data_IF_039455977841
#
_entry.id   IF_039455977841
#
_cell.length_a   1.000
_cell.length_b   1.000
_cell.length_c   1.000
_cell.angle_alpha   90.00
_cell.angle_beta   90.00
_cell.angle_gamma   90.00
#
_symmetry.space_group_name_H-M   'P 1'
#
loop_
_entity.id
_entity.type
_entity.pdbx_description
1 polymer ?
#
# COMPACT_ATOMS: atom_id res chain seq x y z
N UNK A 1 17.33 -11.02 8.66
CA UNK A 1 17.02 -10.09 7.77
C UNK A 1 15.31 -9.26 8.21
N UNK A 2 14.63 -8.15 7.76
CA UNK A 2 13.55 -7.94 8.53
C UNK A 2 12.62 -7.71 7.50
N UNK A 3 12.65 -8.75 5.82
CA UNK A 3 11.75 -8.89 4.96
C UNK A 3 11.57 -10.55 4.64
N UNK A 4 12.12 -11.28 5.39
CA UNK A 4 11.64 -12.91 5.06
C UNK A 4 10.41 -12.99 4.54
N UNK A 5 9.55 -12.25 4.95
CA UNK A 5 7.95 -12.38 4.57
C UNK A 5 7.57 -11.38 3.43
N UNK A 6 7.63 -11.90 2.01
CA UNK A 6 7.26 -11.12 0.35
C UNK A 6 5.45 -10.90 0.83
N UNK A 7 5.04 -9.70 0.60
CA UNK A 7 3.83 -9.24 0.18
C UNK A 7 2.81 -9.98 -1.16
N UNK A 8 2.08 -10.61 -0.65
CA UNK A 8 1.48 -11.17 -1.55
C UNK A 8 0.02 -9.88 -2.35
N UNK A 9 0.64 -10.03 -4.14
CA UNK A 9 0.02 -8.83 -4.50
C UNK A 9 -0.72 -9.18 -5.89
N UNK A 10 -2.01 -9.27 -5.58
CA UNK A 10 -2.81 -8.76 -7.08
C UNK A 10 -2.44 -7.52 -8.18
N UNK A 11 -1.33 -7.97 -9.26
CA UNK A 11 -0.80 -7.13 -10.18
C UNK A 11 -1.86 -6.94 -11.73
N UNK A 12 -1.87 -5.96 -12.16
CA UNK A 12 -2.42 -5.92 -13.46
C UNK A 12 -0.88 -7.16 -14.75
N UNK A 13 -1.78 -8.22 -15.36
CA UNK A 13 -0.33 -8.83 -16.15
C UNK A 13 0.19 -8.15 -16.97
N UNK A 14 -0.79 -6.82 -18.18
CA UNK A 14 -0.06 -5.96 -19.02
C UNK A 14 1.60 -5.86 -18.62
N UNK A 15 1.34 -5.50 -17.33
CA UNK A 15 3.00 -5.23 -16.74
C UNK A 15 4.15 -6.13 -16.96
N UNK A 16 3.88 -7.59 -17.55
CA UNK A 16 4.57 -8.83 -17.57
C UNK A 16 4.25 -9.95 -18.86
N UNK A 17 3.33 -9.36 -19.33
CA UNK A 17 2.97 -9.80 -20.80
C UNK A 17 2.31 -9.10 -21.68
N UNK A 18 2.09 -9.36 -23.03
CA UNK A 18 1.60 -8.87 -24.33
C UNK A 18 0.08 -9.21 -23.97
N UNK A 19 -0.67 -8.76 -22.86
CA UNK A 19 -1.70 -8.94 -22.72
C UNK A 19 -3.22 -6.95 -23.18
N UNK A 20 -2.22 -6.03 -23.47
CA UNK A 20 -2.65 -5.07 -24.15
C UNK A 20 -3.75 -5.19 -25.29
N UNK A 21 -4.60 -4.25 -25.62
CA UNK A 21 -5.51 -4.44 -26.75
C UNK A 21 -4.39 -4.64 -28.35
N UNK A 22 -3.50 -3.27 -27.51
CA UNK A 22 -2.58 -3.68 -29.40
C UNK A 22 -1.41 -4.88 -29.34
N UNK A 23 -1.25 -5.65 -27.90
CA UNK A 23 -0.83 -6.31 -28.17
C UNK A 23 0.77 -5.98 -27.55
N UNK A 24 1.16 -4.95 -27.33
CA UNK A 24 2.46 -4.18 -26.61
C UNK A 24 2.34 -5.04 -25.17
N UNK A 25 3.82 -4.52 -24.66
CA UNK A 25 4.23 -4.24 -23.05
C UNK A 25 4.09 -3.25 -22.55
N UNK A 26 3.75 -2.87 -21.74
CA UNK A 26 3.77 -1.62 -21.05
C UNK A 26 4.81 -2.19 -19.72
N UNK A 27 5.96 -1.17 -19.03
CA UNK A 27 6.99 -1.11 -18.43
C UNK A 27 6.85 -0.55 -17.56
N UNK A 28 6.71 -1.27 -15.87
CA UNK A 28 6.93 -0.14 -15.22
C UNK A 28 8.11 -0.46 -13.84
N UNK A 29 8.99 0.61 -13.49
CA UNK A 29 10.15 0.43 -12.51
C UNK A 29 9.82 0.07 -11.76
N UNK A 30 8.49 0.67 -11.01
CA UNK A 30 8.02 0.14 -9.49
C UNK A 30 7.49 -1.44 -9.61
N UNK A 31 7.21 -2.07 -10.66
CA UNK A 31 6.34 -3.10 -10.35
C UNK A 31 7.25 -4.15 -10.66
N UNK A 32 8.40 -3.93 -11.42
CA UNK A 32 9.64 -4.96 -11.58
C UNK A 32 10.56 -4.79 -10.35
N UNK A 33 10.99 -3.82 -9.73
CA UNK A 33 11.76 -3.66 -8.69
C UNK A 33 11.05 -4.62 -7.54
N UNK A 34 9.59 -4.51 -7.00
CA UNK A 34 8.58 -5.26 -6.53
C UNK A 34 8.90 -6.69 -6.86
N UNK A 35 8.87 -7.06 -7.65
CA UNK A 35 8.73 -8.76 -8.25
C UNK A 35 10.12 -9.18 -7.25
N UNK A 36 11.19 -8.75 -6.95
CA UNK A 36 12.21 -8.95 -5.89
C UNK A 36 12.20 -9.28 -4.59
N UNK A 37 10.87 -8.58 -4.20
CA UNK A 37 10.57 -8.66 -2.71
C UNK A 37 8.96 -8.81 -2.73
N UNK A 38 8.36 -9.45 -3.53
CA UNK A 38 6.56 -9.56 -3.50
C UNK A 38 6.71 -10.67 -4.35
N UNK A 39 5.35 -11.59 -4.25
CA UNK A 39 4.32 -12.37 -4.99
C UNK A 39 3.62 -12.17 -5.54
N UNK A 40 3.73 -12.37 -6.52
CA UNK A 40 2.52 -11.85 -7.62
C UNK A 40 1.78 -12.96 -8.47
N UNK A 41 -0.23 -12.81 -7.65
CA UNK A 41 -1.10 -12.75 -8.35
C UNK A 41 -0.89 -12.16 -9.91
N UNK A 42 -0.89 -12.84 -10.54
CA UNK A 42 -0.90 -11.74 -11.73
C UNK A 42 -2.82 -11.66 -12.49
N UNK A 43 -4.00 -10.57 -12.95
CA UNK A 43 -4.79 -10.40 -13.45
C UNK A 43 -4.75 -9.41 -14.75
N UNK A 44 -5.53 -9.90 -15.82
CA UNK A 44 -6.04 -9.31 -17.14
C UNK A 44 -7.65 -9.39 -17.51
N UNK A 45 -8.40 -8.67 -16.93
CA UNK A 45 -10.15 -9.17 -16.78
C UNK A 45 -10.59 -9.17 -18.17
N UNK A 46 -9.89 -8.60 -19.09
CA UNK A 46 -10.23 -8.38 -20.47
C UNK A 46 -10.20 -9.71 -21.13
N UNK A 47 -8.84 -9.91 -20.71
CA UNK A 47 -8.51 -11.61 -21.28
C UNK A 47 -9.54 -12.80 -20.78
N UNK A 48 -9.47 -12.62 -19.45
CA UNK A 48 -10.12 -13.57 -18.49
C UNK A 48 -12.12 -13.69 -19.15
N UNK A 49 -12.14 -12.41 -19.68
CA UNK A 49 -13.55 -12.83 -20.04
C UNK A 49 -13.99 -12.95 -21.46
N UNK A 50 -12.79 -13.44 -22.14
CA UNK A 50 -12.55 -14.06 -23.78
C UNK A 50 -12.14 -13.05 -24.62
N UNK A 51 -11.33 -11.53 -24.14
CA UNK A 51 -11.07 -10.92 -25.28
C UNK A 51 -10.00 -11.49 -26.12
N UNK A 52 -9.31 -11.22 -27.34
CA UNK A 52 -8.45 -11.17 -27.97
C UNK A 52 -7.20 -10.87 -27.61
N UNK A 53 -6.23 -11.10 -27.73
CA UNK A 53 -4.99 -10.18 -28.35
C UNK A 53 -4.04 -10.52 -29.95
N UNK A 54 -4.06 -9.51 -30.40
CA UNK A 54 -4.81 -8.04 -30.12
C UNK A 54 -6.42 -8.16 -30.43
N UNK A 55 -7.13 -6.79 -29.43
CA UNK A 55 -8.35 -6.57 -30.10
C UNK A 55 -9.20 -4.78 -30.05
N UNK A 56 -10.32 -5.19 -30.51
CA UNK A 56 -10.63 -3.47 -31.02
C UNK A 56 -10.74 -2.74 -29.25
N UNK A 57 -10.32 -1.39 -29.27
CA UNK A 57 -10.50 -1.04 -27.74
C UNK A 57 -11.86 -1.08 -27.01
N UNK A 58 -12.41 -1.04 -25.96
CA UNK A 58 -13.07 -1.01 -25.17
C UNK A 58 -12.97 0.13 -24.16
N UNK A 59 -13.76 1.04 -23.60
CA UNK A 59 -14.16 2.02 -23.19
C UNK A 59 -15.45 2.22 -22.22
N UNK A 60 -15.70 2.89 -21.48
CA UNK A 60 -16.49 3.11 -20.41
C UNK A 60 -17.13 4.10 -20.36
N UNK A 61 -18.60 3.76 -20.74
CA UNK A 61 -19.80 4.60 -21.43
C UNK A 61 -20.72 5.21 -20.20
N UNK A 62 -21.47 6.58 -20.20
CA UNK A 62 -22.76 6.30 -19.26
C UNK A 62 -23.87 6.81 -20.06
N UNK A 63 -24.70 5.37 -19.83
CA UNK A 63 -26.06 5.38 -20.98
C UNK A 63 -27.18 5.18 -19.97
N UNK A 64 -28.02 5.73 -19.81
CA UNK A 64 -28.95 5.93 -19.12
C UNK A 64 -28.54 6.37 -17.75
N UNK A 65 -27.47 6.78 -17.07
CA UNK A 65 -27.07 7.07 -15.82
C UNK A 65 -26.36 4.93 -15.08
N UNK A 66 -26.07 4.47 -15.73
CA UNK A 66 -25.50 3.44 -16.04
C UNK A 66 -24.51 3.39 -16.74
N UNK A 67 -22.72 2.94 -16.04
CA UNK A 67 -21.27 2.80 -16.52
C UNK A 67 -21.50 1.43 -17.39
N UNK A 68 -21.70 1.40 -18.69
CA UNK A 68 -21.21 0.38 -19.54
C UNK A 68 -20.05 0.04 -19.72
N UNK A 69 -19.18 -1.02 -20.10
CA UNK A 69 -18.29 -1.19 -20.83
C UNK A 69 -18.14 -2.17 -22.27
N UNK A 70 -18.09 -0.97 -23.30
CA UNK A 70 -18.10 -1.30 -24.68
C UNK A 70 -16.93 -1.20 -25.56
N UNK A 71 -17.47 -1.72 -26.57
CA UNK A 71 -16.55 -1.34 -27.84
C UNK A 71 -16.75 0.09 -28.41
N UNK A 72 -16.17 0.59 -29.24
CA UNK A 72 -16.28 2.38 -29.60
C UNK A 72 -17.90 2.03 -30.30
N UNK A 73 -18.05 1.39 -31.51
CA UNK A 73 -19.14 1.22 -32.01
C UNK A 73 -20.88 0.66 -31.29
N UNK A 74 -20.33 0.34 -29.83
CA UNK A 74 -21.72 0.30 -29.03
C UNK A 74 -21.92 -1.33 -29.39
N UNK A 75 -22.18 -1.92 -30.20
CA UNK A 75 -22.21 -3.05 -30.33
C UNK A 75 -22.04 -4.34 -30.11
N UNK A 76 -20.94 -4.46 -29.09
CA UNK A 76 -20.78 -5.46 -27.99
C UNK A 76 -20.53 -4.54 -26.62
N UNK A 77 -21.69 -4.72 -25.78
CA UNK A 77 -22.05 -4.99 -24.38
C UNK A 77 -20.82 -5.80 -23.37
N UNK A 78 -19.95 -5.68 -22.97
CA UNK A 78 -18.81 -6.64 -21.79
C UNK A 78 -19.50 -6.51 -20.51
N UNK A 79 -20.12 -5.62 -19.96
CA UNK A 79 -20.50 -4.69 -18.47
C UNK A 79 -21.08 -6.31 -17.50
N UNK A 80 -21.80 -6.74 -18.14
CA UNK A 80 -22.09 -8.17 -17.51
C UNK A 80 -21.38 -9.28 -17.18
N UNK A 81 -20.18 -9.53 -18.08
CA UNK A 81 -19.25 -10.33 -18.28
C UNK A 81 -18.38 -10.48 -17.86
N UNK A 82 -17.75 -8.86 -17.32
CA UNK A 82 -16.70 -8.11 -16.61
C UNK A 82 -17.62 -8.11 -15.06
N UNK A 83 -18.56 -8.03 -14.57
CA UNK A 83 -19.37 -7.73 -13.56
C UNK A 83 -19.20 -9.24 -12.77
N UNK A 84 -19.70 -10.30 -13.82
CA UNK A 84 -20.09 -11.09 -13.58
C UNK A 84 -18.20 -12.16 -12.94
N UNK A 85 -17.35 -11.79 -13.78
CA UNK A 85 -15.81 -12.43 -13.56
C UNK A 85 -15.53 -12.06 -12.40
N UNK A 86 -15.48 -9.96 -12.24
CA UNK A 86 -14.59 -9.58 -11.48
C UNK A 86 -15.59 -10.22 -10.16
N UNK A 87 -16.69 -10.34 -9.53
CA UNK A 87 -17.54 -10.85 -8.78
C UNK A 87 -17.00 -12.52 -8.28
N UNK A 88 -16.54 -13.26 -9.20
CA UNK A 88 -16.06 -14.68 -9.65
C UNK A 88 -14.64 -14.60 -8.77
N UNK A 89 -13.73 -13.47 -9.19
CA UNK A 89 -12.66 -13.45 -9.06
C UNK A 89 -12.23 -12.93 -7.82
N UNK A 90 -13.08 -11.87 -7.12
CA UNK A 90 -13.39 -11.42 -5.63
C UNK A 90 -13.22 -12.19 -5.22
N UNK A 91 -14.58 -13.48 -5.07
CA UNK A 91 -14.74 -14.98 -4.29
C UNK A 91 -13.76 -15.47 -4.21
N UNK A 92 -12.73 -15.96 -4.93
CA UNK A 92 -11.76 -16.53 -5.31
C UNK A 92 -10.28 -15.60 -4.41
N UNK A 93 -10.03 -14.76 -4.84
CA UNK A 93 -9.02 -13.65 -3.57
C UNK A 93 -9.74 -14.01 -2.14
N UNK A 94 -10.69 -13.75 -1.95
CA UNK A 94 -10.65 -14.02 -0.48
C UNK A 94 -10.38 -15.43 0.39
N UNK A 95 -10.25 -16.41 -0.05
CA UNK A 95 -9.26 -17.55 -0.04
C UNK A 95 -7.94 -17.29 0.39
N UNK A 96 -7.37 -16.25 -0.81
CA UNK A 96 -6.13 -16.33 -0.74
C UNK A 96 -5.60 -15.44 0.15
N UNK A 97 -4.25 -15.36 0.90
CA UNK A 97 -3.79 -14.10 1.78
C UNK A 97 -3.04 -13.20 1.35
N UNK A 98 -3.88 -12.01 0.41
CA UNK A 98 -3.39 -10.63 -0.26
C UNK A 98 -3.06 -9.99 0.60
N UNK A 99 -2.00 -8.84 0.17
CA UNK A 99 -1.59 -7.73 1.26
C UNK A 99 -2.05 -6.53 0.73
N UNK A 100 -2.49 -6.28 -0.66
CA UNK A 100 -2.49 -5.25 -1.49
C UNK A 100 -2.97 -5.59 -3.08
N UNK A 101 -3.26 -4.28 -4.11
CA UNK A 101 -2.93 -4.61 -5.52
C UNK A 101 -2.53 -3.57 -5.87
N UNK A 102 -2.05 -3.20 -6.86
CA UNK A 102 -1.32 -2.80 -8.42
C UNK A 102 -2.04 -2.68 -9.27
N UNK A 103 -3.09 -1.87 -9.55
CA UNK A 103 -3.73 -2.15 -11.03
C UNK A 103 -3.29 -1.41 -12.15
N UNK A 104 -3.27 -1.23 -13.37
CA UNK A 104 -3.46 -0.64 -14.31
C UNK A 104 -3.87 1.00 -14.30
N UNK A 105 -2.95 1.95 -14.33
CA UNK A 105 -3.89 3.40 -14.72
C UNK A 105 -4.69 3.15 -15.79
N UNK A 106 -5.98 3.94 -15.87
CA UNK A 106 -6.20 4.82 -16.99
C UNK A 106 -6.98 3.49 -18.23
N UNK A 107 -6.71 1.98 -17.58
CA UNK A 107 -7.65 1.06 -18.04
C UNK A 107 -9.41 1.21 -17.97
N UNK A 108 -9.90 0.84 -18.76
CA UNK A 108 -11.35 0.96 -18.66
C UNK A 108 -12.19 -0.45 -17.69
N UNK A 109 -11.35 -1.61 -17.84
CA UNK A 109 -11.37 -2.46 -16.67
C UNK A 109 -11.06 -2.39 -15.32
N UNK A 110 -9.53 -1.87 -15.22
CA UNK A 110 -8.44 -1.86 -13.90
C UNK A 110 -8.33 -0.70 -13.60
N UNK A 111 -8.06 0.47 -13.71
CA UNK A 111 -8.05 1.79 -13.35
C UNK A 111 -8.97 2.44 -12.14
N UNK A 112 -8.09 2.43 -11.08
CA UNK A 112 -8.86 3.09 -9.50
C UNK A 112 -9.69 3.94 -10.16
N UNK A 113 -9.43 5.19 -10.57
CA UNK A 113 -9.94 6.51 -10.43
C UNK A 113 -9.78 7.33 -11.50
N UNK A 114 -9.15 6.53 -13.07
CA UNK A 114 -8.84 7.70 -13.87
C UNK A 114 -8.89 6.95 -14.94
N UNK A 115 -9.99 5.72 -15.47
CA UNK A 115 -10.49 5.47 -16.69
C UNK A 115 -11.49 6.97 -16.99
N UNK A 116 -11.10 6.93 -18.70
CA UNK A 116 -12.11 7.96 -19.59
C UNK A 116 -13.22 7.67 -18.97
N UNK A 117 -14.31 8.56 -18.69
CA UNK A 117 -15.98 8.39 -18.74
C UNK A 117 -16.20 8.76 -20.32
N UNK A 118 -16.95 7.94 -21.06
CA UNK A 118 -17.68 8.43 -22.29
C UNK A 118 -18.68 8.97 -22.33
N UNK A 119 -19.44 10.21 -22.95
CA UNK A 119 -20.91 10.41 -22.92
C UNK A 119 -21.68 9.77 -23.85
N UNK A 120 -22.98 9.77 -24.01
CA UNK A 120 -23.73 9.35 -25.29
C UNK A 120 -22.92 9.65 -26.92
N UNK A 121 -22.75 11.11 -27.05
CA UNK A 121 -21.86 11.59 -27.96
C UNK A 121 -20.32 11.38 -28.26
N UNK A 122 -19.72 10.21 -27.80
CA UNK A 122 -18.58 9.65 -27.89
C UNK A 122 -17.13 10.19 -26.91
N UNK A 123 -18.02 11.59 -26.85
CA UNK A 123 -16.72 13.04 -25.94
C UNK A 123 -16.67 12.21 -24.12
N UNK A 124 -15.23 12.17 -24.19
CA UNK A 124 -15.00 12.01 -22.75
C UNK A 124 -15.47 13.23 -21.89
N UNK A 125 -16.48 12.85 -20.79
CA UNK A 125 -17.31 13.69 -20.20
C UNK A 125 -16.88 13.83 -18.67
N UNK A 126 -16.27 12.88 -17.98
CA UNK A 126 -15.22 12.57 -16.43
C UNK A 126 -14.40 11.41 -17.05
N UNK A 127 -13.59 11.07 -15.62
CA UNK A 127 -12.87 9.91 -15.19
C UNK A 127 -13.79 8.80 -14.00
N UNK A 128 -13.70 7.64 -14.52
CA UNK A 128 -14.55 6.74 -13.36
C UNK A 128 -13.13 5.47 -13.27
N UNK A 129 -13.58 5.11 -12.01
CA UNK A 129 -13.07 3.55 -11.92
C UNK A 129 -13.51 2.82 -13.00
N UNK A 130 -12.42 1.98 -13.41
CA UNK A 130 -13.01 0.57 -14.56
C UNK A 130 -13.91 -0.29 -13.41
N UNK A 131 -14.21 -0.74 -14.48
CA UNK A 131 -15.81 -1.75 -13.90
C UNK A 131 -14.88 -3.05 -13.05
N UNK A 132 -14.06 -3.17 -13.65
CA UNK A 132 -13.39 -4.46 -12.71
C UNK A 132 -12.74 -3.77 -11.26
N UNK A 133 -12.30 -3.16 -11.42
CA UNK A 133 -11.39 -2.52 -9.73
C UNK A 133 -12.42 -1.69 -9.52
N UNK A 134 -13.76 -1.15 -10.01
CA UNK A 134 -15.21 -0.92 -8.82
C UNK A 134 -15.32 -2.03 -7.80
N UNK A 135 -15.22 -3.16 -8.39
CA UNK A 135 -15.82 -4.20 -7.85
C UNK A 135 -14.71 -4.45 -6.85
N UNK A 136 -13.07 -4.48 -6.90
CA UNK A 136 -12.30 -4.99 -6.05
C UNK A 136 -12.31 -3.61 -4.72
N UNK A 137 -12.15 -2.44 -5.35
CA UNK A 137 -12.43 -1.26 -4.12
C UNK A 137 -13.32 -1.29 -3.22
N UNK A 138 -14.77 -1.89 -4.03
CA UNK A 138 -15.78 -2.22 -2.79
C UNK A 138 -15.79 -3.52 -2.09
N UNK A 139 -14.76 -4.82 -2.81
CA UNK A 139 -14.87 -5.91 -1.48
C UNK A 139 -13.74 -5.67 -1.37
N UNK A 140 -13.03 -5.26 -1.24
CA UNK A 140 -11.46 -5.75 -0.51
C UNK A 140 -11.16 -4.09 0.47
N UNK A 141 -11.89 -3.16 0.96
CA UNK A 141 -12.04 -2.18 1.76
C UNK A 141 -10.64 -1.96 2.86
N UNK A 142 -10.43 -3.26 3.03
CA UNK A 142 -9.23 -3.51 4.21
C UNK A 142 -7.98 -3.53 3.56
N UNK A 143 -7.62 -3.85 2.22
CA UNK A 143 -6.63 -3.48 1.32
C UNK A 143 -6.04 -2.21 1.00
N UNK A 144 -5.19 -2.17 0.72
CA UNK A 144 -4.52 -0.75 -0.35
C UNK A 144 -4.15 -1.14 -2.12
N UNK A 145 -5.10 -0.68 -2.51
CA UNK A 145 -5.65 -0.51 -3.84
C UNK A 145 -4.61 0.68 -4.59
N UNK A 146 -3.63 0.72 -5.49
CA UNK A 146 -2.65 2.05 -5.89
C UNK A 146 -2.69 1.31 -7.54
N UNK A 147 -2.01 2.08 -8.04
CA UNK A 147 -2.20 2.47 -9.57
C UNK A 147 -0.59 2.72 -9.82
N UNK A 148 0.34 2.31 -10.80
CA UNK A 148 1.32 2.00 -11.26
C UNK A 148 2.00 3.51 -11.20
N UNK A 149 1.39 4.62 -12.09
CA UNK A 149 1.00 5.65 -11.94
C UNK A 149 1.30 6.23 -10.56
N UNK A 150 0.40 6.00 -9.75
CA UNK A 150 0.36 6.67 -8.22
C UNK A 150 1.52 6.27 -7.77
N UNK A 151 2.10 5.49 -7.67
CA UNK A 151 3.84 5.11 -6.88
C UNK A 151 4.88 5.26 -7.47
N UNK A 152 4.75 6.40 -8.38
CA UNK A 152 5.94 7.25 -8.47
C UNK A 152 6.15 8.76 -7.82
N UNK A 153 4.57 8.75 -6.87
CA UNK A 153 4.49 10.16 -5.75
C UNK A 153 5.62 9.01 -4.67
N UNK A 154 6.52 9.35 -3.96
CA UNK A 154 7.08 9.09 -3.02
C UNK A 154 5.85 8.81 -1.43
N UNK A 155 5.35 10.29 -1.48
CA UNK A 155 4.40 9.90 -0.26
C UNK A 155 3.53 8.64 -0.30
N UNK A 156 2.81 7.78 -1.67
CA UNK A 156 2.10 7.35 -2.00
C UNK A 156 2.60 6.15 -1.93
N UNK A 157 3.73 6.35 -2.65
CA UNK A 157 4.86 5.32 -2.43
C UNK A 157 5.23 4.48 -1.16
N UNK A 158 5.65 5.10 -0.28
CA UNK A 158 5.79 5.34 1.04
C UNK A 158 4.44 4.48 1.82
N UNK A 159 3.83 5.02 1.64
CA UNK A 159 2.45 4.54 2.59
C UNK A 159 2.29 3.23 1.44
N UNK A 160 1.72 3.17 0.89
CA UNK A 160 1.86 1.90 0.06
C UNK A 160 2.42 0.77 0.56
N UNK A 161 3.74 1.13 0.57
CA UNK A 161 4.78 -0.27 0.64
C UNK A 161 4.79 -0.34 2.19
N UNK A 162 4.79 0.24 3.01
CA UNK A 162 4.81 0.35 4.29
C UNK A 162 3.45 -0.54 5.08
N UNK A 163 2.48 -0.32 4.12
CA UNK A 163 1.44 -0.67 4.78
C UNK A 163 1.43 -2.71 4.05
N UNK A 164 1.36 -2.88 3.07
CA UNK A 164 2.16 -4.25 2.59
C UNK A 164 2.71 -4.87 3.19
N UNK A 165 3.99 -4.22 3.70
CA UNK A 165 5.34 -5.28 4.48
C UNK A 165 4.89 -4.99 5.63
N UNK A 166 3.75 -4.20 5.93
CA UNK A 166 3.63 -4.69 7.51
C UNK A 166 2.96 -5.88 7.61
N UNK A 167 1.59 -5.91 6.93
CA UNK A 167 0.79 -6.68 7.14
C UNK A 167 1.11 -8.19 6.63
N UNK A 168 2.21 -8.11 5.53
CA UNK A 168 3.30 -9.31 5.01
C UNK A 168 3.55 -9.96 6.59
N UNK A 169 4.28 -9.22 7.17
CA UNK A 169 5.25 -9.41 8.36
C UNK A 169 3.91 -9.75 9.69
N UNK A 170 2.90 -9.26 9.53
CA UNK A 170 2.08 -9.97 10.62
C UNK A 170 1.01 -10.67 10.09
N UNK A 171 1.26 -11.62 9.15
CA UNK A 171 0.90 -13.01 8.53
C UNK A 171 0.63 -13.83 9.36
N UNK A 172 2.46 -13.79 10.02
CA UNK A 172 3.08 -15.05 10.15
C UNK A 172 2.92 -14.78 12.36
N UNK A 173 2.29 -13.81 12.37
CA UNK A 173 2.32 -13.87 14.05
C UNK A 173 1.24 -14.90 14.84
N UNK A 174 2.08 -16.29 15.19
CA UNK A 174 1.20 -16.98 16.08
C UNK A 174 0.90 -17.69 16.80
N UNK A 175 1.85 -16.80 17.67
CA UNK A 175 1.58 -17.00 19.29
C UNK A 175 1.80 -15.76 19.70
N UNK A 176 1.51 -15.66 21.10
CA UNK A 176 1.33 -14.49 22.16
C UNK A 176 3.09 -13.56 21.96
N UNK A 177 3.84 -14.09 22.27
CA UNK A 177 5.10 -14.15 22.04
C UNK A 177 5.43 -12.91 20.70
N UNK A 178 5.25 -13.37 19.22
CA UNK A 178 5.49 -12.97 18.45
C UNK A 178 4.47 -12.04 18.16
N UNK A 179 3.24 -11.57 18.83
CA UNK A 179 2.58 -10.74 18.73
C UNK A 179 3.10 -9.50 19.45
N UNK A 180 3.53 -9.65 20.36
CA UNK A 180 4.27 -9.07 21.63
C UNK A 180 5.63 -8.47 21.10
N UNK A 181 6.18 -8.86 20.25
CA UNK A 181 7.94 -8.34 19.42
C UNK A 181 7.07 -8.01 18.24
N UNK A 182 6.74 -8.22 17.46
CA UNK A 182 5.74 -7.74 16.15
C UNK A 182 5.28 -6.22 17.28
N UNK A 183 4.14 -5.81 18.02
CA UNK A 183 4.21 -4.59 18.32
C UNK A 183 4.94 -3.68 19.13
N UNK A 184 5.97 -4.54 19.67
CA UNK A 184 7.28 -3.44 20.20
C UNK A 184 8.18 -2.88 18.92
N UNK A 185 8.08 -3.58 17.79
CA UNK A 185 9.44 -3.18 16.80
C UNK A 185 8.09 -2.00 15.77
N UNK A 186 7.09 -2.46 15.66
CA UNK A 186 5.89 -1.87 15.10
C UNK A 186 5.66 0.09 16.20
N UNK A 187 6.12 0.20 17.17
CA UNK A 187 5.47 0.94 17.74
C UNK A 187 5.66 2.44 17.97
N UNK A 188 6.62 2.68 17.01
CA UNK A 188 6.88 4.00 16.75
C UNK A 188 6.39 4.43 14.72
N UNK A 189 6.44 3.29 14.33
CA UNK A 189 5.23 3.17 12.97
C UNK A 189 3.92 4.06 13.67
N UNK A 190 3.60 2.59 14.61
CA UNK A 190 2.21 3.13 14.62
C UNK A 190 1.62 4.05 15.51
N UNK A 191 2.30 5.03 16.69
CA UNK A 191 2.34 6.30 17.16
C UNK A 191 2.31 7.31 15.89
N UNK A 192 3.04 6.58 14.74
CA UNK A 192 3.48 8.08 13.47
C UNK A 192 1.94 7.87 12.98
N UNK A 193 1.57 6.93 12.59
CA UNK A 193 0.30 6.76 11.67
C UNK A 193 -1.18 7.21 12.71
N UNK A 194 -1.14 6.63 14.06
CA UNK A 194 -2.29 6.67 14.75
C UNK A 194 -2.37 6.68 16.26
N UNK A 195 -1.40 7.32 16.88
CA UNK A 195 -1.40 7.05 18.50
C UNK A 195 -2.81 6.68 19.13
N UNK A 196 -3.97 7.29 19.02
CA UNK A 196 -5.16 6.62 19.47
C UNK A 196 -5.35 5.34 19.44
N UNK A 197 -5.54 4.66 17.97
CA UNK A 197 -5.14 3.42 17.79
C UNK A 197 -4.16 2.06 18.55
N UNK A 198 -2.41 3.09 18.33
CA UNK A 198 -1.71 2.78 18.82
C UNK A 198 -1.86 2.13 20.04
N UNK A 199 -2.73 2.81 21.42
CA UNK A 199 -2.81 2.34 22.61
C UNK A 199 -3.98 1.24 22.88
N UNK A 200 -4.46 0.84 21.97
CA UNK A 200 -5.71 0.42 21.67
C UNK A 200 -5.14 -0.67 21.53
N UNK A 201 -4.16 -0.92 20.16
CA UNK A 201 -3.48 -2.50 20.20
C UNK A 201 -2.83 -2.93 21.14
N UNK A 202 -1.87 -1.29 21.63
CA UNK A 202 -1.14 -2.30 23.07
C UNK A 202 -1.98 -2.40 24.07
N UNK A 203 -3.06 -2.33 24.17
CA UNK A 203 -4.00 -2.59 24.99
C UNK A 203 -4.66 -4.50 24.14
N UNK A 204 -4.33 -4.80 23.72
CA UNK A 204 -5.25 -5.92 22.78
C UNK A 204 -3.86 -6.66 23.28
N UNK A 205 -2.62 -6.35 22.82
CA UNK A 205 -1.68 -6.99 23.57
C UNK A 205 -1.12 -7.63 24.72
N UNK A 206 -1.88 -7.07 25.82
CA UNK A 206 -1.84 -6.67 27.15
C UNK A 206 -2.72 -7.48 27.34
N UNK A 207 -3.68 -8.29 26.80
CA UNK A 207 -4.65 -9.48 27.55
C UNK A 207 -3.95 -10.65 28.03
N UNK A 208 -4.46 -11.51 29.03
CA UNK A 208 -3.84 -12.87 29.27
C UNK A 208 -3.86 -13.64 28.21
N UNK A 209 -5.32 -14.06 27.82
CA UNK A 209 -5.92 -14.74 27.10
C UNK A 209 -5.12 -14.29 25.32
N UNK A 210 -4.92 -15.63 24.95
CA UNK A 210 -4.31 -15.49 23.16
C UNK A 210 -4.65 -16.56 22.36
N UNK A 211 -5.85 -16.09 21.43
CA UNK A 211 -6.24 -16.88 20.23
C UNK A 211 -6.63 -15.89 19.14
N UNK A 212 -7.33 -17.03 18.43
CA UNK A 212 -7.51 -16.41 16.89
C UNK A 212 -8.20 -14.84 16.75
N UNK A 213 -9.38 -14.69 17.46
CA UNK A 213 -9.89 -13.37 18.00
C UNK A 213 -9.36 -12.45 18.35
N UNK A 214 -8.18 -12.55 18.90
CA UNK A 214 -7.07 -11.54 19.83
C UNK A 214 -6.47 -11.25 18.19
N UNK A 215 -5.69 -12.36 17.30
CA UNK A 215 -5.58 -11.82 16.11
C UNK A 215 -6.01 -11.15 15.08
N UNK A 216 -7.40 -11.68 14.92
CA UNK A 216 -8.22 -10.56 14.06
C UNK A 216 -8.42 -9.54 14.75
N UNK A 217 -8.89 -9.18 16.06
CA UNK A 217 -9.37 -7.96 16.43
C UNK A 217 -7.77 -7.33 16.50
N UNK A 218 -6.98 -7.40 16.41
CA UNK A 218 -5.49 -6.81 16.54
C UNK A 218 -5.09 -6.43 14.98
N UNK A 219 -5.72 -7.15 13.92
CA UNK A 219 -5.21 -7.22 12.32
C UNK A 219 -6.31 -5.87 12.12
N UNK A 220 -7.90 -5.71 12.38
CA UNK A 220 -8.57 -5.17 12.55
C UNK A 220 -8.14 -3.63 12.14
N UNK A 221 -7.52 -3.38 14.10
CA UNK A 221 -7.21 -1.90 14.21
C UNK A 221 -5.74 -1.92 13.61
N UNK A 222 -4.88 -2.37 13.93
CA UNK A 222 -3.40 -2.64 12.67
C UNK A 222 -4.08 -2.08 10.96
N UNK A 223 -4.73 -2.39 10.58
CA UNK A 223 -5.01 -1.98 9.01
C UNK A 223 -6.02 -0.30 9.19
N UNK A 224 -6.38 -0.54 10.46
CA UNK A 224 -7.31 0.90 10.51
C UNK A 224 -5.99 1.79 10.63
N UNK A 225 -5.13 1.68 11.88
CA UNK A 225 -3.94 2.52 11.78
C UNK A 225 -3.40 2.67 10.77
N UNK A 226 -2.77 1.79 9.77
CA UNK A 226 -1.74 1.63 8.42
C UNK A 226 -3.11 2.48 7.61
N UNK A 227 -4.35 2.37 7.43
CA UNK A 227 -4.48 3.49 6.66
C UNK A 227 -4.78 4.68 6.99
N UNK A 228 -4.41 5.31 8.44
CA UNK A 228 -4.42 6.59 8.62
C UNK A 228 -2.77 7.24 7.62
N UNK A 229 -3.71 8.64 7.14
CA UNK A 229 -3.12 9.37 6.38
C UNK A 229 -2.02 10.35 7.40
N UNK A 230 -0.42 9.56 6.82
CA UNK A 230 0.45 10.57 7.84
C UNK A 230 0.74 11.94 7.40
N UNK A 231 0.86 12.45 8.70
CA UNK A 231 0.66 14.08 9.09
C UNK A 231 2.26 14.59 9.76
N UNK A 232 2.84 15.56 9.48
CA UNK A 232 4.07 16.01 9.68
C UNK A 232 3.88 16.17 10.74
N UNK A 233 3.19 16.71 12.08
CA UNK A 233 3.25 16.50 13.37
C UNK A 233 3.20 15.71 14.12
N UNK A 234 2.61 14.08 13.70
CA UNK A 234 2.88 13.32 14.06
C UNK A 234 4.37 12.75 14.06
N UNK A 235 5.09 12.68 12.45
CA UNK A 235 6.37 12.29 12.55
C UNK A 235 6.94 12.84 13.11
N UNK A 236 6.95 14.60 13.73
CA UNK A 236 7.58 14.73 14.56
C UNK A 236 7.56 14.52 16.06
N UNK A 237 6.30 14.49 16.47
CA UNK A 237 6.26 13.81 17.51
C UNK A 237 6.90 12.21 18.06
N UNK A 238 7.04 11.82 17.08
CA UNK A 238 7.43 10.24 16.52
C UNK A 238 8.70 9.88 16.55
N UNK A 239 9.39 11.87 16.37
CA UNK A 239 11.28 11.84 16.01
C UNK A 239 11.32 11.85 17.41
N UNK A 240 10.49 12.99 18.35
CA UNK A 240 10.93 13.76 19.93
C UNK A 240 11.08 12.29 20.67
N UNK A 241 10.17 11.39 20.12
CA UNK A 241 9.84 10.45 21.48
C UNK A 241 11.00 9.06 20.84
N UNK A 242 11.75 8.75 19.88
CA UNK A 242 12.80 8.69 20.08
C UNK A 242 13.95 9.08 20.05
N UNK A 243 13.86 10.64 19.67
CA UNK A 243 14.89 11.52 20.64
C UNK A 243 15.87 11.36 22.22
N UNK A 244 14.20 10.93 22.98
CA UNK A 244 14.43 10.48 24.14
C UNK A 244 15.01 9.72 24.83
N UNK A 245 15.64 8.69 23.83
CA UNK A 245 16.51 7.56 24.47
C UNK A 245 17.98 7.94 23.91
N UNK A 246 17.72 9.55 23.34
CA UNK A 246 19.53 9.80 23.27
C UNK A 246 19.77 11.26 23.98
N UNK A 247 18.81 11.70 24.59
CA UNK A 247 18.91 12.89 25.26
C UNK A 247 19.59 13.26 26.63
N UNK A 248 19.91 11.88 27.15
CA UNK A 248 21.21 12.19 28.53
C UNK A 248 22.76 11.68 27.85
N UNK A 249 22.52 11.10 26.46
CA UNK A 249 23.77 10.33 26.15
C UNK A 249 24.55 11.58 25.17
N UNK A 250 23.93 12.84 25.01
CA UNK A 250 24.35 13.40 23.62
C UNK A 250 24.84 15.41 24.77
N UNK A 251 25.64 15.78 23.69
CA UNK A 251 26.27 17.39 24.26
C UNK A 251 25.20 18.08 23.40
N UNK A 252 25.32 19.07 24.59
CA UNK A 252 24.68 20.63 23.90
C UNK A 252 24.33 20.51 22.56
N UNK A 253 25.78 20.66 21.69
CA UNK A 253 25.55 21.10 20.13
C UNK A 253 24.84 19.68 19.32
N UNK A 254 25.59 18.40 19.63
CA UNK A 254 24.09 17.55 19.03
C UNK A 254 22.69 17.42 19.35
N UNK A 255 22.46 17.94 21.03
CA UNK A 255 20.67 18.09 21.11
C UNK A 255 20.80 19.18 20.13
N UNK A 256 21.26 20.81 20.05
CA UNK A 256 20.75 22.07 19.36
C UNK A 256 20.52 21.33 17.96
N UNK A 257 21.62 20.39 17.17
CA UNK A 257 21.71 20.26 16.04
C UNK A 257 20.26 19.46 15.39
N UNK A 258 20.16 17.99 17.02
CA UNK A 258 18.93 17.43 16.32
C UNK A 258 17.52 18.60 16.23
N UNK A 259 17.58 19.15 17.10
CA UNK A 259 16.20 20.41 17.16
C UNK A 259 16.19 21.27 15.91
N UNK A 260 17.47 21.62 15.16
CA UNK A 260 17.02 22.56 14.18
C UNK A 260 16.62 21.50 12.96
N UNK A 261 17.18 19.96 12.69
CA UNK A 261 17.09 19.13 11.70
C UNK A 261 15.53 19.44 11.86
N UNK A 262 14.45 18.73 13.34
CA UNK A 262 13.10 19.07 13.11
C UNK A 262 12.67 20.01 12.64
N UNK A 263 13.20 21.47 13.11
CA UNK A 263 12.59 22.38 12.54
C UNK A 263 12.48 22.27 10.61
N UNK A 264 13.54 21.99 10.66
CA UNK A 264 13.90 21.88 8.98
C UNK A 264 13.13 20.76 8.41
N UNK A 265 13.15 20.12 8.88
CA UNK A 265 11.84 18.89 8.39
C UNK A 265 10.22 19.53 8.84
N UNK A 266 10.03 20.47 9.66
CA UNK A 266 8.76 20.52 9.57
C UNK A 266 8.50 21.60 8.53
N UNK A 267 9.55 22.39 8.45
CA UNK A 267 9.81 23.33 7.12
C UNK A 267 9.50 22.75 6.14
N UNK A 268 10.02 21.60 5.74
CA UNK A 268 10.01 20.80 4.40
C UNK A 268 11.13 20.97 3.40
N UNK A 269 12.62 21.77 4.74
CA UNK A 269 13.87 21.90 3.93
C UNK A 269 14.52 20.68 3.93
N UNK A 270 14.32 19.71 4.42
CA UNK A 270 14.57 18.57 4.54
C UNK A 270 13.61 17.23 4.44
N UNK A 271 14.30 15.83 4.32
CA UNK A 271 13.42 15.04 4.35
C UNK A 271 13.38 13.97 5.30
N UNK A 272 12.51 13.33 5.61
CA UNK A 272 12.45 12.43 7.06
C UNK A 272 13.78 11.41 7.46
N UNK A 273 14.37 11.13 5.78
CA UNK A 273 15.24 10.32 6.03
C UNK A 273 16.47 11.49 6.21
N UNK A 274 16.61 12.10 6.23
CA UNK A 274 17.82 13.13 6.95
C UNK A 274 17.80 12.92 8.10
N UNK A 275 16.90 12.60 9.54
CA UNK A 275 17.27 12.41 10.53
C UNK A 275 16.57 11.32 11.06
N UNK A 276 16.42 10.52 10.60
CA UNK A 276 16.17 8.91 10.51
C UNK A 276 17.32 8.67 10.50
N UNK A 277 18.42 8.91 9.38
CA UNK A 277 19.94 8.46 9.23
C UNK A 277 20.90 8.92 10.77
N UNK A 278 20.57 10.26 11.32
CA UNK A 278 21.07 10.52 12.35
C UNK A 278 20.31 9.56 13.56
N UNK A 279 19.39 9.23 13.96
CA UNK A 279 18.85 8.71 14.87
C UNK A 279 19.33 7.26 14.79
N UNK A 280 19.93 6.69 13.39
CA UNK A 280 20.35 5.26 13.62
C UNK A 280 21.99 5.59 13.73
N UNK A 281 22.35 6.33 13.19
CA UNK A 281 23.94 6.46 14.05
C UNK A 281 23.89 6.50 15.36
N UNK A 282 23.30 7.41 15.90
CA UNK A 282 22.94 7.33 17.43
C UNK A 282 23.08 6.01 18.13
N UNK A 283 21.96 5.39 17.66
CA UNK A 283 21.41 4.10 17.78
C UNK A 283 22.51 3.05 18.08
N UNK A 284 23.10 3.14 16.96
CA UNK A 284 24.33 2.48 16.59
C UNK A 284 24.87 2.62 17.63
N UNK A 285 25.73 4.00 17.75
CA UNK A 285 26.93 4.54 18.80
C UNK A 285 26.78 4.22 19.78
N UNK A 286 25.41 4.17 20.29
CA UNK A 286 25.11 3.83 21.97
C UNK A 286 24.60 2.57 22.30
N UNK A 287 24.26 1.50 21.07
CA UNK A 287 24.18 0.20 21.16
C UNK A 287 22.80 0.16 21.65
N UNK A 288 21.61 1.13 20.78
CA UNK A 288 20.58 1.12 21.63
C UNK A 288 19.46 0.09 20.69
N UNK A 289 19.71 -1.10 20.72
CA UNK A 289 18.81 -2.15 20.31
C UNK A 289 17.18 -1.73 19.76
N UNK A 290 16.32 -0.93 20.95
CA UNK A 290 15.32 -1.02 21.24
C UNK A 290 15.26 -0.26 19.79
N UNK A 291 15.92 0.59 19.37
CA UNK A 291 15.67 1.80 18.40
C UNK A 291 16.09 0.79 17.15
N UNK A 292 17.02 0.46 16.78
CA UNK A 292 17.44 -0.25 16.09
C UNK A 292 16.65 -1.10 15.38
N UNK A 293 15.67 -2.16 16.12
CA UNK A 293 14.58 -2.45 15.51
C UNK A 293 13.46 -2.37 15.25
N UNK A 294 13.29 -1.12 15.57
CA UNK A 294 12.08 -0.50 15.42
C UNK A 294 11.85 -0.42 13.51
N UNK A 295 10.54 -0.52 13.04
CA UNK A 295 10.18 -0.44 11.45
C UNK A 295 9.90 0.58 11.10
N UNK A 296 9.82 1.72 11.89
CA UNK A 296 9.78 3.20 11.64
C UNK A 296 10.99 3.56 10.56
N UNK A 297 12.28 3.20 11.14
CA UNK A 297 13.54 3.28 10.36
C UNK A 297 13.67 2.85 9.12
N UNK A 298 13.18 1.43 9.32
CA UNK A 298 12.63 0.77 7.75
C UNK A 298 12.43 -0.01 7.49
N UNK A 299 10.91 0.70 6.86
CA UNK A 299 9.24 0.06 7.22
C UNK A 299 9.56 -1.33 5.59
N UNK A 300 10.49 -1.21 4.81
CA UNK A 300 10.35 -1.74 4.07
C UNK A 300 11.82 -1.68 3.00
N UNK A 301 12.42 -2.66 2.34
CA UNK A 301 13.68 -2.75 1.54
C UNK A 301 13.54 -1.51 1.00
N UNK A 302 15.21 -0.82 1.57
CA UNK A 302 16.18 0.53 0.68
C UNK A 302 15.67 0.92 -0.40
N UNK A 303 15.66 -0.20 -1.29
CA UNK A 303 16.16 -0.49 -3.08
C UNK A 303 15.02 -0.18 -3.62
N UNK A 304 13.58 0.03 -3.08
CA UNK A 304 12.82 0.35 -3.48
C UNK A 304 12.13 1.90 -2.96
N UNK A 305 12.94 2.94 -2.55
CA UNK A 305 12.96 4.06 -1.96
C UNK A 305 12.74 5.12 -3.37
N UNK A 306 13.96 4.78 -4.09
CA UNK A 306 14.70 5.33 -5.41
C UNK A 306 14.24 4.83 -6.73
N UNK A 307 12.39 4.94 -7.41
CA UNK A 307 12.48 4.46 -8.58
C UNK A 307 12.29 5.53 -9.35
#
# INVERSE_FOLDING_TARGET
>A
MPFHNKPNLIVSRCFFEHTRYDGGIISSDIVKKLENYCNFVTICPEVEIGLPIPREPIDVFLINNDYKLMNKSHNIDLTEKMLSFANKFAQNVSTLEIDGMILKAKSPSCAINDAKLYGPNGRVISKTPGIFAKVMIEKFTELMIESEMRLTNDKIRFEFLTFIFTLARFRDVKTKKELIDFHSINKFLLLTKNEKIMRELGRIVAQKEFNENVLKEYREFLIKALKTPIKNSKVINTLLHMYGFFKDKLNEKEKAYFMDLVEDYKNNLISLQSIMVLLKSWAIHYNINYILNQTFLEPYPKDLENI
#
